data_IF_105922780939
#
_entry.id   IF_105922780939
#
_cell.length_a   1.000
_cell.length_b   1.000
_cell.length_c   1.000
_cell.angle_alpha   90.00
_cell.angle_beta   90.00
_cell.angle_gamma   90.00
#
_symmetry.space_group_name_H-M   'P 1'
#
loop_
_entity.id
_entity.type
_entity.pdbx_description
1 polymer ?
#
# COMPACT_ATOMS: atom_id res chain seq x y z
N UNK A 1 14.09 19.08 18.89
CA UNK A 1 13.29 20.04 18.57
C UNK A 1 14.03 19.96 16.81
N UNK A 2 12.53 20.86 15.79
CA UNK A 2 13.04 21.15 14.43
C UNK A 2 13.32 20.04 13.66
N UNK A 3 11.60 20.23 12.47
CA UNK A 3 11.77 20.93 11.14
C UNK A 3 10.57 21.17 11.19
N UNK A 4 10.23 22.24 11.17
CA UNK A 4 9.02 23.33 11.09
C UNK A 4 9.68 24.37 9.76
N UNK A 5 9.35 23.39 8.53
CA UNK A 5 9.74 24.47 6.86
C UNK A 5 8.33 25.38 6.56
N UNK A 6 8.34 26.39 6.70
CA UNK A 6 7.55 27.03 5.85
C UNK A 6 7.96 27.27 4.66
N UNK A 7 6.78 27.02 3.66
CA UNK A 7 7.05 28.19 2.46
C UNK A 7 5.82 28.33 1.41
N UNK A 8 5.30 29.69 1.01
CA UNK A 8 4.10 29.64 0.44
C UNK A 8 2.47 29.45 0.65
N UNK A 9 1.68 30.45 1.33
CA UNK A 9 0.52 30.07 0.80
C UNK A 9 0.09 29.76 -0.66
N UNK A 10 0.24 28.48 -0.78
CA UNK A 10 -0.50 27.72 -1.94
C UNK A 10 -1.87 27.72 -1.88
N UNK A 11 -2.37 28.74 -2.93
CA UNK A 11 -4.14 28.93 -3.68
C UNK A 11 -4.65 28.07 -3.13
N UNK A 12 -4.19 26.57 -2.99
CA UNK A 12 -4.65 25.06 -2.59
C UNK A 12 -4.70 24.95 -1.05
N UNK A 13 -5.60 24.25 -0.86
CA UNK A 13 -5.53 24.13 0.77
C UNK A 13 -4.83 22.41 0.71
N UNK A 14 -4.47 22.15 1.82
CA UNK A 14 -3.98 20.71 1.96
C UNK A 14 -5.03 19.36 1.59
N UNK A 15 -4.04 18.65 0.91
CA UNK A 15 -4.89 17.55 0.49
C UNK A 15 -6.50 16.96 1.35
N UNK A 16 -5.60 16.70 2.73
CA UNK A 16 -6.84 15.89 3.38
C UNK A 16 -8.20 17.37 4.28
N UNK A 17 -7.94 18.53 3.95
CA UNK A 17 -8.93 19.66 4.14
C UNK A 17 -10.06 19.49 2.60
N UNK A 18 -9.00 19.21 1.13
CA UNK A 18 -10.16 19.03 0.17
C UNK A 18 -10.82 18.12 0.32
N UNK A 19 -10.01 16.91 0.85
CA UNK A 19 -11.16 15.69 0.95
C UNK A 19 -12.33 15.53 1.69
N UNK A 20 -12.17 16.02 3.08
CA UNK A 20 -13.09 16.69 3.64
C UNK A 20 -14.17 17.29 3.19
N UNK A 21 -13.82 18.39 2.61
CA UNK A 21 -14.89 19.46 1.71
C UNK A 21 -15.46 18.76 0.69
N UNK A 22 -14.97 17.84 -0.02
CA UNK A 22 -15.52 16.68 -0.75
C UNK A 22 -16.62 16.04 -0.34
N UNK A 23 -15.98 15.27 0.85
CA UNK A 23 -17.31 14.31 1.07
C UNK A 23 -18.71 15.50 1.81
N UNK A 24 -18.12 16.12 2.74
CA UNK A 24 -19.30 17.09 2.99
C UNK A 24 -20.04 17.90 1.76
N UNK A 25 -19.03 18.30 0.60
CA UNK A 25 -19.91 18.83 -0.47
C UNK A 25 -20.63 18.06 -0.89
N UNK A 26 -20.50 16.60 -1.31
CA UNK A 26 -21.33 15.35 -2.13
C UNK A 26 -22.30 15.00 -0.59
N UNK A 27 -22.15 14.89 0.47
CA UNK A 27 -23.23 14.57 1.31
C UNK A 27 -24.20 13.60 0.79
N UNK A 28 -23.16 12.05 0.26
CA UNK A 28 -23.95 10.95 0.08
C UNK A 28 -24.09 9.77 1.30
N UNK A 29 -24.61 9.72 1.60
CA UNK A 29 -25.53 8.94 2.58
C UNK A 29 -24.19 7.41 2.75
N UNK A 30 -23.94 7.01 1.37
CA UNK A 30 -23.19 6.10 1.49
C UNK A 30 -22.05 6.42 0.94
N UNK A 31 -21.09 7.23 1.21
CA UNK A 31 -20.04 7.72 1.42
C UNK A 31 -19.40 8.24 0.05
N UNK A 32 -18.68 8.61 -0.49
CA UNK A 32 -18.02 8.76 -2.27
C UNK A 32 -17.03 8.35 -2.30
N UNK A 33 -16.77 7.92 -3.29
CA UNK A 33 -15.71 7.14 -4.33
C UNK A 33 -14.36 7.84 -4.57
N UNK A 34 -13.43 7.88 -4.86
CA UNK A 34 -11.99 8.14 -5.22
C UNK A 34 -12.23 9.06 -6.34
N UNK A 35 -12.95 8.91 -7.09
CA UNK A 35 -13.30 9.20 -8.72
C UNK A 35 -14.36 10.51 -8.28
N UNK A 36 -15.64 10.48 -7.44
CA UNK A 36 -16.31 11.44 -6.96
C UNK A 36 -15.47 12.76 -6.42
N UNK A 37 -14.86 12.08 -5.46
CA UNK A 37 -13.74 13.05 -4.79
C UNK A 37 -12.42 13.75 -5.49
N UNK A 38 -12.08 13.18 -6.69
CA UNK A 38 -10.91 13.53 -7.71
C UNK A 38 -12.02 14.95 -8.38
N UNK A 39 -13.27 14.88 -8.47
CA UNK A 39 -13.75 15.65 -9.67
C UNK A 39 -14.11 16.63 -9.09
N UNK A 40 -14.70 16.56 -7.93
CA UNK A 40 -15.13 17.44 -7.13
C UNK A 40 -14.02 18.51 -6.45
N UNK A 41 -12.88 18.14 -6.63
CA UNK A 41 -12.04 19.01 -6.13
C UNK A 41 -11.54 19.69 -7.70
N UNK A 42 -10.85 19.04 -8.74
CA UNK A 42 -10.96 18.95 -9.63
C UNK A 42 -11.96 20.60 -10.30
N UNK A 43 -13.38 20.31 -10.11
CA UNK A 43 -14.26 21.32 -10.50
C UNK A 43 -14.24 22.24 -9.37
N UNK A 44 -13.81 22.26 -8.12
CA UNK A 44 -13.88 23.54 -7.23
C UNK A 44 -12.17 23.89 -6.85
N UNK A 45 -11.29 23.65 -7.62
CA UNK A 45 -9.78 23.97 -7.20
C UNK A 45 -9.20 24.67 -8.41
N UNK A 46 -9.98 23.71 -9.66
CA UNK A 46 -9.15 23.94 -11.14
C UNK A 46 -7.79 24.06 -11.15
N UNK A 47 -6.92 24.79 -10.51
CA UNK A 47 -5.59 24.10 -10.83
C UNK A 47 -5.21 22.87 -9.74
N UNK A 48 -4.57 21.82 -10.68
CA UNK A 48 -4.37 21.03 -9.79
C UNK A 48 -2.95 19.84 -10.09
N UNK A 49 -2.57 19.62 -9.29
CA UNK A 49 -1.24 19.00 -9.66
C UNK A 49 -1.18 18.11 -10.97
N UNK A 50 -0.68 17.71 -12.43
CA UNK A 50 -0.94 16.90 -13.16
C UNK A 50 -1.28 15.34 -11.96
N UNK A 51 -0.06 15.42 -11.31
CA UNK A 51 -0.39 13.50 -10.14
C UNK A 51 -1.73 13.60 -9.61
N UNK A 52 -2.67 14.37 -9.60
CA UNK A 52 -3.67 14.84 -8.74
C UNK A 52 -4.15 13.18 -8.24
N UNK A 53 -4.55 12.27 -9.36
CA UNK A 53 -4.86 10.96 -8.88
C UNK A 53 -4.42 10.42 -7.99
N UNK A 54 -2.69 10.52 -7.89
CA UNK A 54 -1.81 9.70 -7.18
C UNK A 54 -1.69 10.30 -6.02
N UNK A 55 -1.27 11.58 -5.66
CA UNK A 55 -1.52 12.07 -4.42
C UNK A 55 -2.39 12.33 -3.75
N UNK A 56 -4.02 12.26 -4.36
CA UNK A 56 -5.69 11.75 -3.85
C UNK A 56 -5.08 10.31 -3.31
N UNK A 57 -4.63 9.66 -4.15
CA UNK A 57 -4.70 8.34 -3.57
C UNK A 57 -3.38 7.94 -2.02
N UNK A 58 -3.02 8.44 -1.95
CA UNK A 58 -1.73 8.39 -1.34
C UNK A 58 -2.12 9.32 0.11
N UNK A 59 -2.74 10.38 -0.08
CA UNK A 59 -3.90 10.92 1.16
C UNK A 59 -4.60 10.17 1.81
N UNK A 60 -5.65 9.65 0.90
CA UNK A 60 -7.15 8.67 1.55
C UNK A 60 -6.17 7.55 2.14
N UNK A 61 -5.34 6.65 1.94
CA UNK A 61 -4.26 5.87 2.26
C UNK A 61 -4.15 6.15 3.61
N UNK A 62 -3.39 7.36 3.93
CA UNK A 62 -3.17 7.68 5.33
C UNK A 62 -4.05 8.61 6.00
N UNK A 63 -5.26 8.70 5.68
CA UNK A 63 -6.62 9.29 6.34
C UNK A 63 -7.04 7.78 6.97
N UNK A 64 -7.26 6.70 5.85
CA UNK A 64 -8.00 5.52 6.60
C UNK A 64 -6.88 4.84 7.41
N UNK A 65 -5.40 4.96 7.38
CA UNK A 65 -5.14 4.43 8.35
C UNK A 65 -4.78 4.92 9.45
N UNK A 66 -4.72 6.79 9.49
CA UNK A 66 -4.44 7.41 10.80
C UNK A 66 -6.40 6.98 11.28
N UNK A 67 -7.31 6.78 10.80
CA UNK A 67 -8.52 6.71 11.26
C UNK A 67 -9.51 7.93 10.85
N UNK A 68 -8.88 9.32 10.43
CA UNK A 68 -9.90 9.98 10.11
C UNK A 68 -10.49 10.00 8.86
N UNK A 69 -10.92 8.63 8.09
CA UNK A 69 -11.75 7.68 6.82
C UNK A 69 -12.05 6.65 7.33
N UNK A 70 -13.08 6.01 7.46
CA UNK A 70 -13.71 5.02 7.05
C UNK A 70 -14.17 4.53 5.50
N UNK A 71 -13.37 3.03 5.24
CA UNK A 71 -12.95 2.79 4.22
C UNK A 71 -14.14 1.67 3.87
N UNK A 72 -15.47 1.79 3.14
CA UNK A 72 -16.12 0.56 3.06
C UNK A 72 -17.18 0.39 1.84
N UNK A 73 -16.71 -0.55 1.27
CA UNK A 73 -17.28 -1.08 -0.13
C UNK A 73 -17.20 -0.21 -1.47
N UNK A 74 -15.67 0.19 -1.31
CA UNK A 74 -15.16 1.12 -1.83
C UNK A 74 -15.71 2.65 -1.91
N UNK A 75 -16.12 2.79 -1.04
CA UNK A 75 -16.77 4.44 -0.85
C UNK A 75 -15.73 5.01 0.69
N UNK A 76 -15.50 5.85 0.84
CA UNK A 76 -14.66 6.80 1.60
C UNK A 76 -15.85 7.63 2.18
N UNK A 77 -15.82 7.41 3.76
CA UNK A 77 -16.43 8.25 4.50
C UNK A 77 -16.09 8.91 5.84
N UNK A 78 -16.46 9.96 6.78
CA UNK A 78 -15.34 10.85 7.45
C UNK A 78 -15.68 9.86 9.04
N UNK A 79 -15.00 9.73 9.99
CA UNK A 79 -14.78 9.07 10.87
C UNK A 79 -15.35 9.75 12.22
N UNK A 80 -15.39 11.48 12.12
CA UNK A 80 -15.53 12.28 12.95
C UNK A 80 -16.92 12.16 13.53
N UNK A 81 -17.70 11.21 13.20
CA UNK A 81 -18.53 10.76 14.32
C UNK A 81 -17.81 10.49 15.42
N UNK A 82 -18.68 10.94 16.62
CA UNK A 82 -17.64 11.11 18.02
C UNK A 82 -18.50 9.25 18.62
N UNK A 83 -18.97 8.24 17.80
CA UNK A 83 -18.37 7.43 18.08
C UNK A 83 -17.74 5.53 17.07
N UNK A 84 -16.91 6.30 16.41
CA UNK A 84 -16.43 5.41 15.57
C UNK A 84 -15.10 4.97 16.71
N UNK A 85 -15.04 3.57 17.36
CA UNK A 85 -13.80 3.24 18.36
C UNK A 85 -12.42 3.38 17.16
N UNK A 86 -11.42 3.76 17.83
CA UNK A 86 -10.37 3.99 17.20
C UNK A 86 -10.16 2.52 17.08
N UNK A 87 -9.71 2.64 15.11
CA UNK A 87 -9.35 0.79 14.67
C UNK A 87 -8.30 0.20 15.99
N UNK A 88 -8.41 -0.44 16.28
CA UNK A 88 -7.51 -1.39 17.29
C UNK A 88 -6.59 -2.03 16.28
N UNK A 89 -5.60 -2.29 17.13
CA UNK A 89 -4.39 -3.01 16.85
C UNK A 89 -5.31 -4.89 16.73
N UNK A 90 -5.06 -4.96 15.50
CA UNK A 90 -5.73 -6.51 16.16
C UNK A 90 -4.83 -7.48 17.18
N UNK A 91 -5.98 -7.73 17.57
CA UNK A 91 -5.63 -9.05 18.90
C UNK A 91 -5.41 -8.63 20.21
N UNK A 92 -6.04 -7.20 20.45
CA UNK A 92 -5.50 -6.88 21.62
C UNK A 92 -6.29 -5.84 22.23
N UNK A 93 -7.07 -6.38 23.68
CA UNK A 93 -8.20 -5.84 24.11
C UNK A 93 -7.41 -4.38 24.76
N UNK A 94 -8.01 -3.75 24.56
CA UNK A 94 -7.25 -1.95 25.50
C UNK A 94 -7.43 -2.31 26.89
N UNK A 95 -5.92 -2.40 27.50
CA UNK A 95 -5.76 -2.53 29.18
C UNK A 95 -6.49 -1.14 29.38
N UNK A 96 -7.36 -0.72 30.08
CA UNK A 96 -7.75 0.54 30.34
C UNK A 96 -6.64 0.33 31.97
N UNK A 97 -6.12 1.73 31.43
CA UNK A 97 -5.24 2.56 32.46
C UNK A 97 -5.85 3.36 33.26
N UNK A 98 -5.88 2.47 34.31
CA UNK A 98 -6.38 3.41 35.62
C UNK A 98 -5.68 4.81 35.92
N UNK A 99 -6.17 6.26 35.87
CA UNK A 99 -4.56 7.22 36.15
C UNK A 99 -4.25 7.32 37.34
N UNK A 100 -4.63 6.52 38.22
CA UNK A 100 -4.19 6.39 39.88
C UNK A 100 -2.84 4.65 39.74
N UNK A 101 -2.79 4.07 38.87
CA UNK A 101 -1.75 3.12 38.71
C UNK A 101 0.19 3.73 39.12
N UNK A 102 0.35 2.93 39.97
CA UNK A 102 2.02 3.39 40.32
C UNK A 102 2.52 2.69 38.45
N UNK A 103 4.05 3.74 38.41
CA UNK A 103 4.89 3.59 36.77
C UNK A 103 5.00 1.77 36.94
N UNK A 104 5.00 0.97 36.27
CA UNK A 104 5.42 -0.13 35.42
C UNK A 104 7.02 0.04 36.20
N UNK A 105 7.40 -1.04 36.55
CA UNK A 105 8.86 -1.31 36.88
C UNK A 105 10.08 -1.18 35.42
N UNK A 106 10.90 -1.01 34.96
CA UNK A 106 11.70 -0.90 34.34
C UNK A 106 12.03 -2.63 33.47
N UNK A 107 11.60 -2.98 32.29
CA UNK A 107 11.30 -4.20 31.66
C UNK A 107 13.15 -4.58 31.41
N UNK A 108 13.68 -5.02 31.94
CA UNK A 108 15.24 -5.80 31.17
C UNK A 108 15.30 -5.13 29.76
N UNK A 109 16.18 -4.93 29.44
CA UNK A 109 16.37 -4.87 27.73
C UNK A 109 16.83 -6.52 27.14
N UNK A 110 15.81 -6.72 26.26
CA UNK A 110 16.13 -8.03 25.87
C UNK A 110 16.99 -7.37 24.67
N UNK A 111 18.96 -7.47 24.75
CA UNK A 111 19.89 -7.71 23.88
C UNK A 111 19.58 -8.72 23.21
N UNK A 112 19.55 -8.61 22.06
CA UNK A 112 19.57 -10.44 21.29
C UNK A 112 18.53 -10.29 19.59
N UNK A 113 19.52 -9.30 19.10
CA UNK A 113 20.10 -10.20 17.41
C UNK A 113 18.65 -10.13 16.31
N UNK A 114 18.78 -9.55 15.80
CA UNK A 114 18.03 -9.28 14.17
C UNK A 114 18.30 -10.62 14.06
N UNK A 115 17.08 -11.63 13.53
CA UNK A 115 17.99 -12.42 12.57
C UNK A 115 17.00 -12.21 11.35
N UNK A 116 18.62 -12.24 10.04
CA UNK A 116 18.36 -11.74 8.84
C UNK A 116 17.55 -13.10 8.10
N UNK A 117 16.41 -12.35 7.92
CA UNK A 117 15.46 -13.12 6.94
C UNK A 117 16.24 -13.57 5.71
N UNK A 118 16.28 -14.73 5.32
CA UNK A 118 17.23 -14.98 4.47
C UNK A 118 18.37 -16.17 3.87
N UNK A 119 18.91 -16.79 5.45
CA UNK A 119 19.78 -17.78 5.89
C UNK A 119 19.28 -19.46 6.39
N UNK A 120 19.16 -19.99 5.59
CA UNK A 120 18.89 -21.66 6.12
C UNK A 120 19.86 -21.70 7.52
N UNK A 121 19.14 -21.82 8.95
CA UNK A 121 20.09 -22.80 9.90
C UNK A 121 20.87 -23.53 9.37
N UNK A 122 21.71 -23.29 10.44
CA UNK A 122 22.69 -24.45 10.28
C UNK A 122 22.36 -26.01 10.90
N UNK A 123 22.57 -26.91 10.21
CA UNK A 123 21.50 -27.92 10.58
C UNK A 123 22.88 -28.63 11.89
N UNK A 124 22.36 -28.90 12.89
CA UNK A 124 22.39 -29.41 14.21
C UNK A 124 23.28 -31.00 14.09
N UNK A 125 22.79 -31.06 13.08
CA UNK A 125 22.88 -33.07 12.79
C UNK A 125 23.65 -33.53 11.40
N UNK A 126 24.57 -34.30 12.08
CA UNK A 126 25.74 -34.74 10.71
C UNK A 126 24.70 -35.47 9.13
N UNK A 127 23.41 -35.75 9.42
CA UNK A 127 22.81 -36.34 7.82
C UNK A 127 22.26 -35.27 7.63
N UNK A 128 21.77 -34.07 8.09
CA UNK A 128 21.05 -32.94 7.68
C UNK A 128 21.73 -32.18 6.75
N UNK A 129 23.13 -31.87 7.12
CA UNK A 129 24.30 -31.42 6.09
C UNK A 129 24.14 -32.20 5.37
N UNK A 130 24.62 -33.41 4.82
CA UNK A 130 24.72 -34.41 3.67
C UNK A 130 23.52 -33.44 2.38
N UNK A 131 22.11 -33.43 2.93
CA UNK A 131 20.86 -33.69 2.30
C UNK A 131 20.72 -32.02 1.76
N UNK A 132 21.60 -31.05 2.84
CA UNK A 132 21.17 -29.67 2.36
C UNK A 132 22.35 -29.30 1.36
N UNK A 133 23.35 -30.07 1.43
CA UNK A 133 24.24 -29.92 0.46
C UNK A 133 24.55 -30.40 -1.07
N UNK A 134 23.68 -31.53 -0.78
CA UNK A 134 22.76 -32.50 -2.04
C UNK A 134 22.02 -31.84 -3.10
N UNK A 135 20.88 -30.85 -2.00
CA UNK A 135 20.17 -30.10 -2.70
C UNK A 135 20.27 -28.74 -2.89
N UNK A 136 21.61 -28.30 -2.38
CA UNK A 136 21.90 -26.70 -2.97
C UNK A 136 22.14 -26.33 -4.26
N UNK A 137 22.33 -27.61 -4.93
CA UNK A 137 22.17 -27.11 -6.10
C UNK A 137 20.78 -27.33 -7.62
N UNK A 138 19.52 -27.76 -6.51
CA UNK A 138 19.04 -28.34 -7.45
C UNK A 138 17.86 -27.09 -7.74
N UNK A 139 17.18 -26.73 -8.56
CA UNK A 139 16.07 -25.43 -8.88
C UNK A 139 14.94 -26.17 -8.40
N UNK A 140 14.24 -25.63 -7.43
CA UNK A 140 13.17 -26.31 -6.65
C UNK A 140 12.29 -25.65 -7.85
N UNK A 141 11.16 -26.69 -8.24
CA UNK A 141 10.39 -26.24 -9.39
C UNK A 141 9.23 -25.52 -8.85
N UNK A 142 8.82 -24.48 -9.05
CA UNK A 142 8.05 -23.34 -8.41
C UNK A 142 6.89 -23.94 -8.65
N UNK A 143 6.06 -24.82 -8.15
CA UNK A 143 4.30 -24.90 -8.18
C UNK A 143 3.80 -24.57 -9.31
N UNK A 144 3.76 -24.59 -10.49
CA UNK A 144 3.40 -23.99 -12.14
C UNK A 144 4.11 -24.77 -13.14
N UNK A 145 3.31 -25.73 -13.78
CA UNK A 145 4.57 -26.10 -14.69
C UNK A 145 5.15 -25.63 -16.01
N UNK A 146 6.01 -25.88 -16.04
CA UNK A 146 6.83 -25.40 -17.44
C UNK A 146 6.03 -24.76 -18.61
N UNK A 147 5.66 -23.85 -18.91
CA UNK A 147 5.55 -22.94 -19.90
C UNK A 147 5.85 -23.89 -21.66
N UNK A 148 5.38 -24.54 -21.95
CA UNK A 148 6.30 -24.94 -23.55
C UNK A 148 6.26 -23.93 -24.58
N UNK A 149 7.41 -23.89 -25.08
CA UNK A 149 7.95 -22.98 -26.07
C UNK A 149 6.94 -22.44 -27.14
N UNK A 150 6.76 -21.50 -27.48
CA UNK A 150 5.69 -21.36 -28.56
C UNK A 150 6.58 -21.58 -29.69
N UNK A 151 6.41 -21.95 -30.76
CA UNK A 151 7.30 -22.24 -32.16
C UNK A 151 7.47 -20.70 -32.71
N UNK A 152 8.48 -21.10 -33.21
CA UNK A 152 9.03 -19.71 -33.99
C UNK A 152 7.92 -19.36 -35.18
N UNK A 153 7.95 -18.36 -35.72
CA UNK A 153 6.99 -17.71 -36.92
C UNK A 153 8.26 -18.13 -37.99
N UNK A 154 7.14 -18.75 -38.92
CA UNK A 154 8.26 -19.22 -40.84
C UNK A 154 8.93 -17.64 -40.87
N UNK A 155 9.87 -17.84 -41.60
CA UNK A 155 10.46 -16.75 -42.51
C UNK A 155 9.70 -16.28 -43.44
N UNK A 156 9.68 -14.65 -43.49
CA UNK A 156 8.75 -13.90 -44.15
C UNK A 156 9.24 -14.59 -45.75
N UNK A 157 8.64 -14.80 -46.50
CA UNK A 157 8.63 -14.86 -47.84
C UNK A 157 8.23 -13.92 -49.00
N UNK A 158 9.79 -13.14 -49.78
CA UNK A 158 9.29 -11.68 -50.31
C UNK A 158 8.13 -12.08 -51.19
N UNK A 159 7.50 -11.09 -51.47
CA UNK A 159 6.58 -10.53 -52.20
C UNK A 159 7.26 -11.35 -53.96
N UNK A 160 6.23 -11.89 -54.67
CA UNK A 160 6.73 -12.36 -56.27
C UNK A 160 6.65 -10.55 -56.80
N UNK A 161 7.72 -10.22 -57.36
CA UNK A 161 7.62 -9.29 -58.55
C UNK A 161 6.50 -9.12 -59.71
N UNK A 162 5.91 -8.22 -59.27
CA UNK A 162 4.75 -8.04 -60.43
C UNK A 162 5.83 -7.60 -61.94
N UNK A 163 5.96 -8.24 -62.95
CA UNK A 163 6.26 -7.81 -64.12
C UNK A 163 5.85 -7.35 -64.78
N UNK A 164 5.91 -5.52 -65.38
CA UNK A 164 5.01 -5.15 -65.76
C UNK A 164 5.10 -5.68 -67.58
N UNK A 165 4.32 -5.93 -68.52
CA UNK A 165 4.22 -6.05 -69.62
C UNK A 165 3.95 -4.39 -70.42
N UNK A 166 4.93 -4.57 -71.99
CA UNK A 166 5.07 -3.16 -72.94
C UNK A 166 3.75 -2.70 -72.65
#
# INVERSE_FOLDING_TARGET
>A
MATEEVAKPSPLPPYPEMILAALDGLGDKNGSNKSAISRYIEGKYGELPPAHASLLTAHLARMKESGELIFLKNNYFRSDAPDAPPKRGRGRPPKVRDPNAPPPPPKPASTGSGRPRGRPPKAKDPLDAAVAQATAGMPKARGRPPRRPRPRPPPHRPPPATAQPP
#
